data_IF_137765449817
#
_entry.id   IF_137765449817
#
_cell.length_a   1.000
_cell.length_b   1.000
_cell.length_c   1.000
_cell.angle_alpha   90.00
_cell.angle_beta   90.00
_cell.angle_gamma   90.00
#
_symmetry.space_group_name_H-M   'P 1'
#
loop_
_entity.id
_entity.type
_entity.pdbx_description
1 polymer ?
#
# COMPACT_ATOMS: atom_id res chain seq x y z
N UNK A 1 15.84 1.26 9.60
CA UNK A 1 16.17 0.25 9.84
C UNK A 1 15.30 -0.76 9.13
N UNK A 2 16.26 -1.55 8.20
CA UNK A 2 15.54 -2.62 7.20
C UNK A 2 15.50 -3.77 8.16
N UNK A 3 14.37 -4.74 7.80
CA UNK A 3 14.07 -5.97 8.53
C UNK A 3 13.95 -6.95 7.75
N UNK A 4 15.14 -8.42 8.51
CA UNK A 4 15.44 -9.38 8.33
C UNK A 4 13.68 -10.29 7.87
N UNK A 5 13.75 -10.76 6.43
CA UNK A 5 12.42 -11.64 5.75
C UNK A 5 12.12 -12.44 7.25
N UNK A 6 12.20 -13.25 7.96
CA UNK A 6 11.95 -13.86 9.15
C UNK A 6 11.29 -13.49 9.82
N UNK A 7 11.79 -11.80 10.10
CA UNK A 7 11.36 -10.79 11.14
C UNK A 7 10.56 -10.25 10.98
N UNK A 8 10.22 -9.63 9.64
CA UNK A 8 9.33 -8.57 9.29
C UNK A 8 7.69 -9.65 8.64
N UNK A 9 7.92 -10.59 8.96
CA UNK A 9 6.41 -11.78 8.72
C UNK A 9 5.50 -11.54 9.42
N UNK A 10 4.36 -12.08 9.26
CA UNK A 10 3.48 -12.53 10.50
C UNK A 10 4.04 -13.66 11.48
N UNK A 11 3.77 -13.49 12.79
CA UNK A 11 4.15 -14.20 13.80
C UNK A 11 2.40 -15.16 14.38
N UNK A 12 1.39 -14.62 14.06
CA UNK A 12 0.44 -15.14 14.74
C UNK A 12 -0.34 -16.40 14.21
N UNK A 13 0.25 -17.19 13.19
CA UNK A 13 -0.02 -18.44 12.50
C UNK A 13 1.35 -19.32 12.54
N UNK A 14 1.01 -20.26 12.95
CA UNK A 14 2.11 -21.49 12.74
C UNK A 14 1.81 -21.77 11.22
N UNK A 15 1.18 -21.72 10.97
CA UNK A 15 0.83 -22.56 9.43
C UNK A 15 1.35 -21.69 8.66
N UNK A 16 1.52 -20.39 8.44
CA UNK A 16 1.51 -19.42 7.87
C UNK A 16 3.28 -19.38 8.21
N UNK A 17 4.23 -19.69 9.39
CA UNK A 17 5.10 -19.52 9.33
C UNK A 17 5.59 -21.24 8.75
N UNK A 18 5.43 -22.49 8.71
CA UNK A 18 5.75 -23.12 8.25
C UNK A 18 5.35 -23.18 6.46
N UNK A 19 4.68 -22.78 5.76
CA UNK A 19 3.90 -22.96 4.47
C UNK A 19 4.86 -21.84 3.73
N UNK A 20 5.09 -20.58 3.74
CA UNK A 20 5.95 -19.52 3.56
C UNK A 20 7.45 -19.72 3.44
N UNK A 21 8.12 -19.48 2.38
CA UNK A 21 9.28 -20.11 2.49
C UNK A 21 9.91 -18.90 1.53
N UNK A 22 10.69 -17.94 2.59
CA UNK A 22 11.14 -16.34 1.67
C UNK A 22 12.88 -16.95 1.35
N UNK A 23 12.70 -16.30 0.24
CA UNK A 23 13.98 -15.99 -0.71
C UNK A 23 14.93 -15.75 -0.65
N UNK A 24 14.99 -14.79 0.25
CA UNK A 24 16.09 -13.99 0.35
C UNK A 24 16.19 -13.23 1.86
N UNK A 25 17.38 -12.88 2.37
CA UNK A 25 17.59 -12.44 3.52
C UNK A 25 16.85 -11.09 3.91
N UNK A 26 16.87 -10.24 2.87
CA UNK A 26 16.18 -8.96 2.80
C UNK A 26 15.07 -9.36 1.72
N UNK A 27 13.42 -9.26 1.57
CA UNK A 27 12.74 -9.72 0.21
C UNK A 27 12.28 -8.69 -0.06
N UNK A 28 12.27 -8.73 -1.72
CA UNK A 28 12.24 -7.28 -2.05
C UNK A 28 10.15 -7.51 -2.30
N UNK A 29 10.06 -6.07 -2.48
CA UNK A 29 8.88 -6.14 -2.49
C UNK A 29 7.96 -6.79 -3.88
N UNK A 30 7.67 -7.45 -4.47
CA UNK A 30 7.11 -8.03 -5.24
C UNK A 30 6.92 -9.50 -4.40
N UNK A 31 8.10 -10.23 -3.81
CA UNK A 31 7.94 -10.85 -2.80
C UNK A 31 7.06 -11.05 -1.56
N UNK A 32 7.35 -9.76 -0.48
CA UNK A 32 6.55 -9.02 0.41
C UNK A 32 5.31 -9.16 -0.13
N UNK A 33 4.90 -8.72 -1.21
CA UNK A 33 3.31 -8.52 -2.44
C UNK A 33 3.01 -10.04 -1.96
N UNK A 34 3.67 -10.80 -2.54
CA UNK A 34 2.87 -12.18 -2.69
C UNK A 34 2.60 -12.86 -1.48
N UNK A 35 3.64 -12.66 -0.06
CA UNK A 35 3.27 -13.27 1.16
C UNK A 35 2.19 -12.95 1.57
N UNK A 36 1.85 -10.98 1.28
CA UNK A 36 0.24 -10.56 2.02
C UNK A 36 -0.89 -11.27 0.85
N UNK A 37 -0.49 -11.13 -0.11
CA UNK A 37 -1.50 -12.30 -1.05
C UNK A 37 -1.87 -13.21 -0.74
N UNK A 38 -1.19 -14.46 -0.06
CA UNK A 38 -1.42 -15.45 0.07
C UNK A 38 -1.70 -15.68 1.38
N UNK A 39 -1.31 -14.72 2.31
CA UNK A 39 -2.22 -14.77 3.92
C UNK A 39 -3.46 -14.49 3.59
N UNK A 40 -4.16 -13.27 2.78
CA UNK A 40 -5.31 -12.85 2.32
C UNK A 40 -5.98 -14.11 1.97
N UNK A 41 -5.71 -14.20 0.96
CA UNK A 41 -6.60 -15.91 0.14
C UNK A 41 -6.41 -16.91 1.29
N UNK A 42 -5.49 -17.22 2.33
CA UNK A 42 -5.38 -18.63 3.18
C UNK A 42 -6.64 -18.23 4.09
N UNK A 43 -7.05 -17.24 4.68
CA UNK A 43 -7.87 -16.89 5.65
C UNK A 43 -9.10 -16.11 4.57
N UNK A 44 -9.43 -16.05 3.73
CA UNK A 44 -10.58 -15.17 2.91
C UNK A 44 -10.42 -13.79 3.19
N UNK A 45 -9.54 -13.38 3.61
CA UNK A 45 -9.96 -11.94 3.92
C UNK A 45 -10.59 -10.90 2.89
N UNK A 46 -10.28 -11.17 1.69
CA UNK A 46 -11.39 -10.48 0.68
C UNK A 46 -12.54 -9.80 0.71
N UNK A 47 -13.40 -10.87 1.13
CA UNK A 47 -14.86 -10.92 1.24
C UNK A 47 -15.33 -9.80 1.91
N UNK A 48 -14.29 -9.49 2.52
CA UNK A 48 -14.58 -8.40 3.76
C UNK A 48 -14.44 -7.03 3.26
N UNK A 49 -13.44 -6.84 2.30
CA UNK A 49 -12.59 -5.87 2.17
C UNK A 49 -13.06 -5.01 1.09
N UNK A 50 -13.74 -3.46 1.19
CA UNK A 50 -13.96 -3.05 -0.26
C UNK A 50 -13.00 -1.83 -0.55
N UNK A 51 -12.55 -2.65 -1.73
CA UNK A 51 -10.78 -2.11 -2.56
C UNK A 51 -11.64 -0.88 -3.12
N UNK A 52 -10.71 0.19 -3.71
CA UNK A 52 -10.87 1.31 -4.57
C UNK A 52 -11.71 2.16 -3.92
N UNK A 53 -11.95 1.98 -2.37
CA UNK A 53 -13.17 2.94 -1.49
C UNK A 53 -12.16 3.73 -0.69
N UNK A 54 -12.20 5.00 -1.00
CA UNK A 54 -11.32 6.21 -0.02
C UNK A 54 -12.01 6.92 0.99
N UNK A 55 -12.14 6.22 1.84
CA UNK A 55 -12.69 7.13 3.18
C UNK A 55 -11.89 8.45 3.33
N UNK A 56 -13.11 9.91 3.41
CA UNK A 56 -12.72 10.94 3.29
C UNK A 56 -12.95 11.35 4.51
N UNK A 57 -13.85 11.15 5.44
CA UNK A 57 -14.51 11.80 6.55
C UNK A 57 -14.62 10.59 7.56
N UNK A 58 -14.94 10.76 8.95
CA UNK A 58 -15.48 9.83 9.93
C UNK A 58 -15.65 10.69 10.94
N UNK A 59 -16.96 10.71 11.26
CA UNK A 59 -17.34 11.71 12.41
C UNK A 59 -18.42 11.01 13.78
N UNK A 60 -17.92 10.81 14.55
CA UNK A 60 -18.32 9.92 15.99
C UNK A 60 -19.86 11.11 16.07
N UNK A 61 -20.81 10.11 15.66
CA UNK A 61 -22.79 10.71 16.95
C UNK A 61 -22.48 10.05 17.93
N UNK A 62 -22.65 10.75 18.94
CA UNK A 62 -22.64 10.87 20.10
C UNK A 62 -24.13 10.33 20.84
N UNK A 63 -25.35 10.61 19.93
CA UNK A 63 -27.03 10.59 19.93
C UNK A 63 -26.80 8.69 19.64
N UNK A 64 -26.19 8.06 18.71
CA UNK A 64 -26.38 7.00 18.50
C UNK A 64 -25.27 6.02 19.22
N UNK A 65 -24.12 6.86 19.65
CA UNK A 65 -22.86 5.62 19.95
C UNK A 65 -22.15 5.03 18.73
N UNK A 66 -22.46 5.68 17.51
CA UNK A 66 -21.86 5.11 16.33
C UNK A 66 -20.76 6.32 15.24
N UNK A 67 -19.70 5.98 14.50
CA UNK A 67 -19.05 6.22 13.73
C UNK A 67 -20.21 6.74 12.51
N UNK A 68 -20.07 8.00 11.74
CA UNK A 68 -20.48 8.25 10.50
C UNK A 68 -19.04 8.05 9.37
N UNK A 69 -19.47 7.12 8.60
CA UNK A 69 -17.96 7.19 7.66
C UNK A 69 -18.46 7.85 6.45
N UNK A 70 -17.84 8.69 5.68
CA UNK A 70 -18.24 9.08 4.17
C UNK A 70 -16.80 8.71 3.29
N UNK A 71 -17.23 8.27 2.14
CA UNK A 71 -16.04 7.70 0.91
C UNK A 71 -16.35 8.75 -0.10
N UNK A 72 -15.04 9.07 -0.41
CA UNK A 72 -14.98 9.99 -2.17
C UNK A 72 -15.76 9.83 -3.16
N UNK A 73 -16.48 8.98 -3.62
CA UNK A 73 -17.72 7.98 -4.32
C UNK A 73 -18.80 8.76 -3.97
N UNK A 74 -18.87 9.08 -2.71
CA UNK A 74 -20.51 9.17 -1.91
C UNK A 74 -20.91 8.31 -1.12
N UNK A 75 -19.93 7.44 -0.91
CA UNK A 75 -20.87 6.27 -0.07
C UNK A 75 -20.85 6.84 1.17
N UNK A 76 -21.66 5.97 2.07
CA UNK A 76 -21.38 5.75 3.44
C UNK A 76 -21.55 4.59 3.91
N UNK A 77 -20.80 4.58 5.35
CA UNK A 77 -21.04 3.45 6.16
C UNK A 77 -21.01 4.11 7.38
N UNK A 78 -21.41 2.67 8.63
CA UNK A 78 -21.42 3.08 10.26
C UNK A 78 -20.96 1.96 10.72
N UNK A 79 -20.18 2.20 11.89
CA UNK A 79 -19.73 1.51 12.81
C UNK A 79 -19.90 1.80 14.29
N UNK A 80 -19.78 0.95 15.48
CA UNK A 80 -19.82 1.20 16.70
C UNK A 80 -18.70 1.62 16.39
N UNK A 81 -17.46 0.76 16.35
CA UNK A 81 -15.93 0.86 16.35
C UNK A 81 -15.51 1.39 15.24
N UNK A 82 -14.08 2.16 15.41
CA UNK A 82 -13.05 2.88 14.37
C UNK A 82 -11.77 2.26 14.62
N UNK A 83 -11.08 1.52 14.03
CA UNK A 83 -10.01 1.30 13.93
C UNK A 83 -8.98 1.70 12.65
N UNK A 84 -8.65 2.46 12.64
CA UNK A 84 -7.37 3.20 12.17
C UNK A 84 -6.20 2.26 11.34
N UNK A 85 -6.14 1.66 10.37
CA UNK A 85 -4.92 0.93 10.41
C UNK A 85 -4.04 1.58 8.62
N UNK A 86 -4.12 3.14 8.45
CA UNK A 86 -3.90 3.59 7.45
C UNK A 86 -2.44 3.85 7.09
N UNK A 87 -1.45 3.19 8.50
CA UNK A 87 -0.03 3.14 7.83
C UNK A 87 1.05 4.47 8.03
N UNK A 88 1.91 4.37 8.71
CA UNK A 88 2.76 5.49 8.36
C UNK A 88 3.06 6.25 8.03
N UNK A 89 3.20 5.40 6.55
CA UNK A 89 4.21 5.72 5.33
C UNK A 89 3.76 5.95 4.41
N UNK A 90 2.21 6.28 4.76
CA UNK A 90 1.02 6.14 2.90
C UNK A 90 1.21 7.49 2.09
N UNK A 91 1.00 8.72 2.81
CA UNK A 91 0.58 9.70 2.00
C UNK A 91 2.16 10.35 1.57
N UNK A 92 2.54 10.38 -0.28
CA UNK A 92 3.59 10.75 -0.90
C UNK A 92 3.37 12.21 -0.62
N UNK A 93 4.74 12.78 -0.86
CA UNK A 93 4.71 14.09 -0.80
C UNK A 93 5.81 14.45 -2.26
N UNK A 94 4.57 15.17 -3.11
CA UNK A 94 5.70 15.95 -4.15
C UNK A 94 6.60 16.33 -3.93
N UNK A 95 7.88 16.55 -4.72
CA UNK A 95 8.74 17.62 -4.63
C UNK A 95 8.17 18.87 -5.18
N UNK A 96 8.54 19.98 -4.04
CA UNK A 96 8.64 21.52 -4.03
C UNK A 96 9.37 22.11 -4.85
N UNK A 97 10.11 21.75 -6.38
CA UNK A 97 11.10 22.21 -6.68
C UNK A 97 10.63 22.94 -7.93
N UNK A 98 10.78 24.45 -7.67
CA UNK A 98 10.53 25.33 -8.58
C UNK A 98 11.32 24.92 -10.17
N UNK A 99 9.71 25.53 -10.82
CA UNK A 99 10.26 24.76 -12.65
C UNK A 99 10.36 23.13 -12.78
N UNK A 100 9.80 22.10 -11.66
CA UNK A 100 9.66 20.80 -11.74
C UNK A 100 8.76 20.61 -13.34
N UNK A 101 7.90 21.94 -13.28
CA UNK A 101 6.79 21.16 -14.13
C UNK A 101 6.89 21.39 -15.75
N UNK A 102 8.35 21.95 -15.94
CA UNK A 102 9.30 22.72 -16.70
C UNK A 102 9.87 21.30 -17.78
N UNK A 103 10.06 20.78 -16.91
CA UNK A 103 11.44 19.23 -16.88
C UNK A 103 10.54 18.28 -18.32
N UNK A 104 11.40 18.17 -19.67
CA UNK A 104 10.52 17.80 -20.56
C UNK A 104 10.76 15.92 -21.08
N UNK A 105 11.49 15.38 -19.78
CA UNK A 105 11.81 14.33 -19.72
C UNK A 105 10.56 13.23 -19.44
N UNK A 106 10.78 12.26 -19.29
CA UNK A 106 10.16 11.37 -18.17
C UNK A 106 10.51 11.33 -16.95
N UNK A 107 9.27 11.50 -15.80
CA UNK A 107 9.57 11.58 -14.39
C UNK A 107 8.63 10.86 -14.12
N UNK A 108 9.07 10.02 -12.86
CA UNK A 108 7.91 9.16 -11.71
C UNK A 108 8.22 9.33 -10.58
N UNK A 109 7.39 9.23 -9.46
CA UNK A 109 7.42 9.21 -8.51
C UNK A 109 7.41 8.01 -7.70
N UNK A 110 8.13 7.73 -6.33
CA UNK A 110 8.43 6.26 -6.27
C UNK A 110 7.37 5.52 -5.62
N UNK A 111 6.76 6.56 -5.14
CA UNK A 111 5.42 6.04 -4.51
C UNK A 111 4.05 5.75 -5.25
N UNK A 112 3.90 6.19 -6.85
CA UNK A 112 3.38 5.63 -7.65
C UNK A 112 4.33 5.26 -8.86
N UNK A 113 5.18 4.33 -8.81
CA UNK A 113 5.61 3.65 -9.91
C UNK A 113 4.94 3.27 -11.21
N UNK A 114 5.15 3.08 -12.21
CA UNK A 114 4.25 2.50 -13.57
C UNK A 114 4.46 1.32 -12.91
N UNK A 115 3.44 0.34 -13.04
CA UNK A 115 3.55 -1.30 -13.05
C UNK A 115 4.20 -1.66 -13.99
N UNK A 116 4.21 -1.04 -15.36
CA UNK A 116 4.04 -1.90 -16.60
C UNK A 116 5.96 -1.16 -17.24
N UNK A 117 6.34 -0.48 -16.01
CA UNK A 117 7.49 0.26 -16.02
C UNK A 117 7.67 1.63 -16.56
N UNK A 118 8.87 1.95 -16.81
CA UNK A 118 8.94 3.11 -16.78
C UNK A 118 10.59 3.91 -17.50
N UNK A 119 10.35 4.92 -18.14
CA UNK A 119 11.69 5.03 -19.19
C UNK A 119 12.18 3.82 -20.27
N UNK A 120 10.88 3.59 -20.78
CA UNK A 120 10.79 2.99 -22.08
C UNK A 120 10.56 1.39 -22.29
N UNK A 121 11.00 0.53 -22.46
CA UNK A 121 10.66 -0.77 -22.49
C UNK A 121 10.60 -1.36 -20.86
N UNK A 122 10.29 -0.85 -20.22
CA UNK A 122 9.64 -1.90 -18.45
C UNK A 122 11.41 -1.71 -17.87
N UNK A 123 11.57 -0.12 -17.46
CA UNK A 123 12.37 0.33 -16.71
C UNK A 123 13.89 -0.06 -17.37
N UNK A 124 14.00 0.03 -19.01
CA UNK A 124 15.76 0.23 -19.26
C UNK A 124 16.00 1.90 -19.23
N UNK A 125 16.67 2.04 -18.54
CA UNK A 125 17.75 2.92 -18.64
C UNK A 125 18.97 2.98 -19.41
N UNK A 126 19.24 2.21 -20.07
CA UNK A 126 20.43 2.06 -20.70
C UNK A 126 20.77 3.00 -21.89
N UNK A 127 22.06 3.74 -21.34
CA UNK A 127 22.06 5.12 -22.38
C UNK A 127 21.29 6.59 -22.03
N UNK A 128 20.49 6.58 -20.86
CA UNK A 128 19.69 7.45 -20.43
C UNK A 128 20.99 8.45 -19.62
N UNK A 129 20.40 9.42 -18.98
CA UNK A 129 20.88 10.05 -18.39
C UNK A 129 19.94 10.22 -17.51
N UNK A 130 19.90 10.12 -16.12
CA UNK A 130 19.06 9.79 -14.98
C UNK A 130 19.34 10.43 -13.88
N UNK A 131 18.48 10.81 -12.89
CA UNK A 131 19.01 11.71 -11.86
C UNK A 131 17.62 11.62 -11.27
#
# INVERSE_FOLDING_TARGET
>A
FDSESYTYGYSWSDEVLQEWNWSERFAPQPETERYLNFVADKFEFRKDIQFNSRVVRATYDEAKSEWEIELEDGGTARAEFLISATGPLNAYTLPRIPGIDSFKGEWAHTARYPKEGFGGRGNDFSGKRVG
#
